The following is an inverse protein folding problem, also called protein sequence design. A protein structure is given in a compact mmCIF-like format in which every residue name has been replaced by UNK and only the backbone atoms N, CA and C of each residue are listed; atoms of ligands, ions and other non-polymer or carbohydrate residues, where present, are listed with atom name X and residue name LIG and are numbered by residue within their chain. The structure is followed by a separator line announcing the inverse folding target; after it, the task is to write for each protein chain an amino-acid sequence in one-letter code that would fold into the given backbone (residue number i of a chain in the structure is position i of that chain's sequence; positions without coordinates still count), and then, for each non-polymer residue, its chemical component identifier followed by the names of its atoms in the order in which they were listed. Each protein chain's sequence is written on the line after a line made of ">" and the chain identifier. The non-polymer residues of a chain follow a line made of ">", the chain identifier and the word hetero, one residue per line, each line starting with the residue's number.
data_IF_188008064828
#
_entry.id   IF_188008064828
#
_cell.length_a   1.000
_cell.length_b   1.000
_cell.length_c   1.000
_cell.angle_alpha   90.00
_cell.angle_beta   90.00
_cell.angle_gamma   90.00
#
_symmetry.space_group_name_H-M   'P 1'
#
loop_
_entity.id
_entity.type
_entity.pdbx_description
1 polymer ?
#
# COMPACT_ATOMS: atom_id res chain seq x y z
N UNK A 1 3.11 38.57 -4.86
CA UNK A 1 4.49 37.39 -4.94
C UNK A 1 3.72 36.14 -5.32
N UNK A 2 3.37 35.43 -5.97
CA UNK A 2 2.83 34.10 -6.48
C UNK A 2 3.14 32.58 -5.47
N UNK A 3 3.64 32.24 -4.88
CA UNK A 3 3.64 31.33 -3.78
C UNK A 3 2.43 30.60 -3.78
N UNK A 4 1.25 31.22 -4.10
CA UNK A 4 0.42 30.00 -3.81
C UNK A 4 -0.07 29.38 -4.94
N UNK A 5 0.09 29.51 -6.21
CA UNK A 5 0.00 29.13 -7.63
C UNK A 5 0.69 28.35 -8.04
N UNK A 6 2.28 28.47 -7.38
CA UNK A 6 3.39 27.67 -7.78
C UNK A 6 3.27 26.20 -7.38
N UNK A 7 2.79 26.35 -6.07
CA UNK A 7 2.32 25.41 -5.35
C UNK A 7 1.26 24.00 -5.51
N UNK A 8 0.27 24.81 -6.83
CA UNK A 8 -0.96 24.06 -6.95
C UNK A 8 -0.74 23.35 -8.14
N UNK A 9 0.76 24.39 -9.35
CA UNK A 9 1.31 23.36 -10.23
C UNK A 9 2.14 22.26 -9.59
N UNK A 10 2.54 22.13 -8.70
CA UNK A 10 3.30 21.29 -8.54
C UNK A 10 2.63 19.80 -7.98
N UNK A 11 1.46 20.38 -7.07
CA UNK A 11 0.53 19.14 -6.93
C UNK A 11 0.07 18.23 -8.07
N UNK A 12 -0.23 19.01 -9.25
CA UNK A 12 -0.92 18.86 -10.46
C UNK A 12 0.57 17.71 -11.23
N UNK A 13 1.89 17.65 -10.90
CA UNK A 13 2.99 16.83 -11.16
C UNK A 13 2.72 15.83 -10.65
N UNK A 14 2.20 15.52 -8.89
CA UNK A 14 2.16 14.61 -8.35
C UNK A 14 1.55 13.60 -8.15
N UNK A 15 0.74 13.14 -9.54
CA UNK A 15 0.02 11.82 -9.60
C UNK A 15 1.15 10.53 -10.18
N UNK A 16 2.29 10.96 -10.65
CA UNK A 16 3.43 10.11 -11.01
C UNK A 16 3.70 9.27 -9.30
N UNK A 17 3.65 9.76 -8.72
CA UNK A 17 3.67 9.62 -7.12
C UNK A 17 3.07 9.04 -6.09
N UNK A 18 1.84 9.33 -6.44
CA UNK A 18 0.78 8.53 -5.90
C UNK A 18 0.41 6.91 -6.37
N UNK A 19 0.35 6.00 -5.67
CA UNK A 19 0.04 5.04 -6.40
C UNK A 19 -1.62 5.02 -6.32
N UNK A 20 -1.74 4.34 -8.01
CA UNK A 20 -2.87 4.25 -8.54
C UNK A 20 -3.64 3.55 -7.83
N UNK A 21 -5.06 3.77 -7.26
CA UNK A 21 -6.28 2.54 -6.28
C UNK A 21 -6.58 1.33 -7.35
N UNK A 22 -6.08 1.27 -8.41
CA UNK A 22 -6.17 0.40 -9.51
C UNK A 22 -4.68 -0.70 -9.31
N UNK A 23 -4.06 0.05 -8.62
CA UNK A 23 -2.31 -0.95 -8.40
C UNK A 23 -2.96 -1.79 -6.58
N UNK A 24 -2.96 -0.59 -5.74
CA UNK A 24 -3.49 -0.94 -4.89
C UNK A 24 -5.05 -2.11 -4.34
N UNK A 25 -5.47 -1.84 -5.68
CA UNK A 25 -7.14 -2.63 -5.37
C UNK A 25 -6.62 -4.21 -6.21
N UNK A 26 -5.63 -3.91 -7.07
CA UNK A 26 -4.88 -5.28 -7.73
C UNK A 26 -3.79 -5.83 -6.82
N UNK A 27 -2.96 -5.30 -6.47
CA UNK A 27 -2.21 -6.04 -5.11
C UNK A 27 -2.87 -6.70 -3.83
N UNK A 28 -3.50 -5.66 -3.49
CA UNK A 28 -4.81 -6.44 -2.21
C UNK A 28 -5.70 -7.99 -3.09
N UNK A 29 -5.93 -7.81 -4.18
CA UNK A 29 -6.71 -8.74 -4.60
C UNK A 29 -5.39 -10.19 -5.27
N UNK A 30 -4.10 -10.19 -4.55
CA UNK A 30 -3.49 -10.97 -5.30
C UNK A 30 -2.67 -11.37 -3.51
N UNK A 31 -2.63 -9.97 -2.62
CA UNK A 31 -1.87 -10.69 -1.27
C UNK A 31 -3.26 -11.61 -0.41
N UNK A 32 -4.84 -11.48 -0.84
CA UNK A 32 -5.44 -12.00 -0.29
C UNK A 32 -5.40 -13.66 -0.57
N UNK A 33 -4.38 -14.01 -1.56
CA UNK A 33 -5.36 -15.41 -1.69
C UNK A 33 -3.40 -16.23 -0.81
N UNK A 34 -2.94 -15.31 0.31
CA UNK A 34 -2.19 -15.35 0.92
C UNK A 34 -2.89 -15.73 2.84
N UNK A 35 -2.33 -16.65 3.19
CA UNK A 35 -2.82 -16.75 4.54
C UNK A 35 -2.40 -15.85 5.51
N UNK A 36 -1.14 -15.35 5.41
CA UNK A 36 -0.93 -14.56 6.45
C UNK A 36 -1.15 -13.16 6.62
N UNK A 37 -1.76 -12.87 5.06
CA UNK A 37 -2.56 -11.54 4.99
C UNK A 37 -4.32 -11.48 4.46
N UNK A 38 -4.59 -12.82 4.69
CA UNK A 38 -6.10 -12.61 5.37
C UNK A 38 -6.13 -12.52 7.49
N UNK A 39 -5.18 -13.03 7.81
CA UNK A 39 -4.94 -13.11 9.01
C UNK A 39 -4.72 -11.71 9.34
N UNK A 40 -3.86 -10.83 8.81
CA UNK A 40 -3.57 -9.38 9.08
C UNK A 40 -5.54 -8.78 8.73
N UNK A 41 -6.15 -9.34 7.82
CA UNK A 41 -7.55 -8.60 7.29
C UNK A 41 -8.32 -9.20 8.60
N UNK A 42 -8.15 -10.54 9.53
CA UNK A 42 -9.08 -10.88 10.11
C UNK A 42 -9.12 -9.90 11.55
N UNK A 43 -7.63 -9.53 11.76
CA UNK A 43 -7.36 -8.30 12.84
C UNK A 43 -8.35 -6.73 12.61
N UNK A 44 -9.01 -6.57 13.74
CA UNK A 44 -9.89 -5.49 13.08
C UNK A 44 -8.81 -3.86 13.20
N UNK A 45 -7.64 -3.75 13.98
CA UNK A 45 -7.10 -2.52 14.05
C UNK A 45 -5.95 -3.02 12.52
N UNK A 46 -5.77 -3.85 12.28
CA UNK A 46 -4.90 -3.77 10.61
C UNK A 46 -5.65 -4.00 9.66
N UNK A 47 -6.91 -4.04 9.73
CA UNK A 47 -8.01 -4.05 8.41
C UNK A 47 -8.43 -2.58 8.43
N UNK A 48 -8.40 -1.84 9.78
CA UNK A 48 -8.58 -0.64 9.36
C UNK A 48 -7.38 -0.01 8.67
N UNK A 49 -6.36 0.04 9.19
CA UNK A 49 -4.94 0.72 8.56
C UNK A 49 -5.11 0.71 6.96
N UNK A 50 -5.10 -0.84 6.55
CA UNK A 50 -5.26 -1.52 5.23
C UNK A 50 -6.48 -0.62 4.76
N UNK A 51 -6.90 -0.35 5.05
CA UNK A 51 -8.39 0.35 4.38
C UNK A 51 -8.08 1.35 4.66
N UNK A 52 -7.57 2.63 5.59
CA UNK A 52 -7.81 4.25 5.59
C UNK A 52 -6.51 4.66 6.24
N UNK A 53 -5.32 3.75 6.36
CA UNK A 53 -3.75 4.73 6.19
C UNK A 53 -3.16 4.97 5.08
N UNK A 54 -3.20 6.18 5.06
CA UNK A 54 -2.68 6.42 3.50
C UNK A 54 -1.01 5.67 3.10
N UNK A 55 0.04 5.59 4.21
CA UNK A 55 1.28 5.25 3.72
C UNK A 55 1.12 3.87 4.09
N UNK A 56 0.39 3.01 4.67
CA UNK A 56 -0.18 1.56 4.34
C UNK A 56 -0.77 0.86 3.03
N UNK A 57 -1.37 1.97 2.45
CA UNK A 57 -1.84 1.90 1.01
C UNK A 57 -1.06 1.90 0.22
N UNK A 58 -0.19 3.13 0.41
CA UNK A 58 0.96 3.52 -0.94
C UNK A 58 2.08 2.17 -0.74
N UNK A 59 1.76 1.78 0.12
CA UNK A 59 3.11 0.42 0.40
C UNK A 59 2.91 -0.58 -0.14
N UNK A 60 1.44 -0.92 -0.19
CA UNK A 60 0.63 -2.04 -0.76
C UNK A 60 0.86 -1.74 -2.54
N UNK A 61 0.47 -0.72 -2.28
CA UNK A 61 0.26 -0.07 -4.15
C UNK A 61 1.59 -0.19 -4.68
N UNK A 62 3.00 -0.12 -3.86
CA UNK A 62 4.25 -0.04 -4.62
C UNK A 62 4.54 -1.26 -4.43
N UNK A 63 4.25 -2.85 -4.24
CA UNK A 63 4.38 -3.57 -4.66
C UNK A 63 4.29 -4.68 -5.93
N UNK A 64 4.94 -5.13 -6.27
CA UNK A 64 5.63 -5.37 -7.78
C UNK A 64 4.41 -6.79 -7.99
N UNK A 65 2.94 -6.62 -8.64
CA UNK A 65 1.78 -7.36 -8.42
C UNK A 65 2.05 -8.97 -9.25
N UNK A 66 3.08 -8.78 -10.09
CA UNK A 66 3.49 -10.12 -10.96
C UNK A 66 4.31 -10.78 -10.30
N UNK A 67 4.95 -10.09 -9.08
CA UNK A 67 5.88 -11.24 -8.15
C UNK A 67 5.72 -11.61 -7.04
N UNK A 68 4.36 -11.13 -6.81
CA UNK A 68 3.99 -11.18 -5.23
C UNK A 68 3.66 -12.91 -5.25
N UNK A 69 3.22 -13.53 -6.04
CA UNK A 69 3.16 -14.72 -6.51
C UNK A 69 4.10 -15.98 -6.18
N UNK A 70 5.63 -15.14 -6.54
CA UNK A 70 6.73 -15.24 -6.13
C UNK A 70 7.48 -15.70 -4.92
N UNK A 71 7.16 -16.70 -4.08
CA UNK A 71 7.50 -17.26 -2.45
C UNK A 71 8.57 -16.09 -1.85
N UNK A 72 9.92 -16.25 -2.22
CA UNK A 72 10.80 -15.26 -2.07
C UNK A 72 10.36 -13.88 -1.93
N UNK A 73 9.81 -13.44 -3.03
CA UNK A 73 9.10 -12.19 -3.04
C UNK A 73 7.84 -12.07 -2.19
N UNK A 74 6.91 -12.86 -1.84
CA UNK A 74 5.99 -13.21 -0.87
C UNK A 74 6.37 -12.83 0.42
N UNK A 75 7.10 -13.53 0.88
CA UNK A 75 8.16 -13.08 2.41
C UNK A 75 8.46 -11.95 2.77
N UNK A 76 9.13 -11.26 1.69
CA UNK A 76 9.21 -9.74 1.39
C UNK A 76 8.50 -9.03 1.74
N UNK A 77 7.14 -9.17 1.06
CA UNK A 77 5.92 -8.29 1.42
C UNK A 77 5.06 -8.47 2.34
N UNK A 78 4.99 -10.19 3.32
CA UNK A 78 5.21 -10.03 4.66
C UNK A 78 5.29 -9.16 5.28
N UNK A 79 6.79 -9.22 5.62
CA UNK A 79 7.38 -9.12 6.52
C UNK A 79 7.60 -7.19 6.13
N UNK A 80 7.26 -6.55 5.06
CA UNK A 80 7.82 -5.00 4.75
C UNK A 80 6.23 -4.70 5.44
N UNK A 81 4.85 -5.31 4.92
CA UNK A 81 3.41 -4.73 5.32
C UNK A 81 3.56 -5.47 6.86
N UNK A 82 3.61 -6.22 7.17
CA UNK A 82 3.63 -6.43 9.07
C UNK A 82 4.51 -5.25 9.26
N UNK A 83 5.60 -5.02 9.44
CA UNK A 83 6.52 -4.07 9.98
C UNK A 83 5.61 -3.04 9.98
N UNK A 84 5.02 -2.10 8.54
CA UNK A 84 4.39 -0.82 8.60
C UNK A 84 3.20 -1.30 9.33
N UNK A 85 2.15 -2.15 9.24
CA UNK A 85 1.23 -2.25 9.90
C UNK A 85 1.57 -2.06 11.83
N UNK A 86 2.92 -2.65 12.35
CA UNK A 86 2.83 -2.51 13.47
C UNK A 86 3.51 -1.22 14.41
N UNK A 87 3.90 -0.36 13.03
CA UNK A 87 4.39 0.91 13.51
C UNK A 87 3.49 1.98 13.16
N UNK A 88 2.25 1.37 12.64
CA UNK A 88 1.35 2.38 12.20
C UNK A 88 0.22 2.31 13.47
N UNK A 89 0.28 1.29 14.19
CA UNK A 89 -0.81 0.88 14.91
C UNK A 89 -0.33 1.54 16.27
#
# INVERSE_FOLDING_TARGET
>A
MSIILDLFSLAAYLPFLAVDEEDIARNIKQLKKHQWFQECLSDSKYRRLIIHNQEVRQAIGKLKSNKIGKESYNEKCQKKIRNILQNAA
#
